data_IF_672120212030
#
_entry.id   IF_672120212030
#
_cell.length_a   1.000
_cell.length_b   1.000
_cell.length_c   1.000
_cell.angle_alpha   90.00
_cell.angle_beta   90.00
_cell.angle_gamma   90.00
#
_symmetry.space_group_name_H-M   'P 1'
#
loop_
_entity.id
_entity.type
_entity.pdbx_description
1 polymer ?
#
# COMPACT_ATOMS: atom_id res chain seq x y z
N UNK A 1 5.60 -31.67 -8.21
CA UNK A 1 5.43 -30.48 -8.11
C UNK A 1 3.68 -30.17 -8.44
N UNK A 2 2.80 -29.82 -7.79
CA UNK A 2 1.37 -29.86 -8.21
C UNK A 2 1.00 -28.58 -7.89
N UNK A 3 0.60 -27.40 -9.03
CA UNK A 3 -0.08 -26.76 -9.18
C UNK A 3 -1.47 -26.89 -8.74
N UNK A 4 -1.97 -26.40 -8.04
CA UNK A 4 -3.13 -26.00 -6.98
C UNK A 4 -3.96 -25.09 -8.35
N UNK A 5 -4.71 -25.19 -9.36
CA UNK A 5 -5.37 -24.66 -10.09
C UNK A 5 -6.71 -23.27 -9.42
N UNK A 6 -7.08 -23.37 -8.09
CA UNK A 6 -8.03 -23.11 -7.21
C UNK A 6 -7.23 -21.81 -6.41
N UNK A 7 -6.02 -21.61 -6.41
CA UNK A 7 -5.57 -20.31 -5.69
C UNK A 7 -6.05 -18.63 -6.52
N UNK A 8 -6.88 -18.33 -5.49
CA UNK A 8 -7.44 -17.21 -6.36
C UNK A 8 -6.50 -15.86 -5.91
N UNK A 9 -6.28 -14.78 -6.67
CA UNK A 9 -5.44 -14.33 -6.39
C UNK A 9 -5.60 -13.00 -5.56
N UNK A 10 -4.88 -12.61 -4.66
CA UNK A 10 -5.33 -11.57 -3.11
C UNK A 10 -6.69 -10.84 -3.52
N UNK A 11 -7.20 -10.16 -2.74
CA UNK A 11 -8.09 -9.03 -2.95
C UNK A 11 -7.65 -7.94 -3.36
N UNK A 12 -7.65 -7.10 -4.24
CA UNK A 12 -7.46 -6.03 -4.54
C UNK A 12 -8.04 -4.91 -3.45
N UNK A 13 -6.58 -3.60 -3.22
CA UNK A 13 -6.84 -2.80 -2.08
C UNK A 13 -8.05 -2.29 -2.07
N UNK A 14 -9.36 -2.10 -1.60
CA UNK A 14 -10.44 -1.36 -1.06
C UNK A 14 -10.12 -0.01 -1.67
N UNK A 15 -11.02 0.58 -2.77
CA UNK A 15 -11.02 1.97 -2.91
C UNK A 15 -11.19 2.54 -2.36
N UNK A 16 -10.22 3.76 -1.82
CA UNK A 16 -10.69 4.64 -0.89
C UNK A 16 -12.19 5.53 -1.05
N UNK A 17 -12.89 5.50 0.21
CA UNK A 17 -14.00 5.99 0.63
C UNK A 17 -14.59 6.76 -0.37
N UNK A 18 -15.63 6.99 -0.80
CA UNK A 18 -16.20 8.27 -1.85
C UNK A 18 -16.42 9.34 -0.64
N UNK A 19 -15.74 10.90 -1.02
CA UNK A 19 -15.79 11.70 -0.05
C UNK A 19 -17.49 11.77 0.27
N UNK A 20 -17.45 12.51 1.47
CA UNK A 20 -19.05 12.40 2.35
C UNK A 20 -19.23 13.43 2.09
N UNK A 21 -20.54 13.37 1.62
CA UNK A 21 -22.08 14.34 1.11
C UNK A 21 -22.11 15.36 1.93
N UNK A 22 -21.89 15.95 2.29
CA UNK A 22 -22.33 16.55 4.13
C UNK A 22 -23.98 16.59 3.82
N UNK A 23 -23.93 15.96 4.88
CA UNK A 23 -25.17 15.21 5.41
C UNK A 23 -25.85 13.89 5.42
N UNK A 24 -25.17 13.06 6.25
CA UNK A 24 -26.09 12.10 7.00
C UNK A 24 -25.36 11.85 8.17
N UNK A 25 -25.42 12.07 9.51
CA UNK A 25 -25.22 11.33 10.63
C UNK A 25 -25.77 9.74 10.53
N UNK A 26 -24.32 8.84 10.14
CA UNK A 26 -24.45 7.80 10.59
C UNK A 26 -23.44 6.53 10.43
N UNK A 27 -22.81 5.84 11.18
CA UNK A 27 -21.70 4.98 11.23
C UNK A 27 -21.97 3.54 10.45
N UNK A 28 -21.82 2.98 9.36
CA UNK A 28 -21.81 1.96 9.37
C UNK A 28 -21.20 0.63 9.58
N UNK A 29 -19.95 0.92 11.05
CA UNK A 29 -19.81 0.07 11.62
C UNK A 29 -20.41 -0.65 12.61
N UNK A 30 -21.03 -1.50 12.28
CA UNK A 30 -21.51 -3.03 12.90
C UNK A 30 -22.67 -3.90 12.62
N UNK A 31 -22.72 -4.33 11.03
CA UNK A 31 -23.68 -5.35 11.27
C UNK A 31 -23.10 -6.31 9.57
N UNK A 32 -22.18 -7.18 10.61
CA UNK A 32 -22.67 -8.65 9.84
C UNK A 32 -21.16 -9.65 10.90
N UNK A 33 -21.85 -9.89 11.53
CA UNK A 33 -21.20 -11.13 12.13
C UNK A 33 -22.58 -11.66 12.61
N UNK A 34 -23.00 -12.63 11.96
CA UNK A 34 -23.95 -14.01 12.22
C UNK A 34 -24.22 -14.71 11.27
N UNK A 35 -23.40 -15.95 11.35
CA UNK A 35 -23.91 -17.35 10.84
C UNK A 35 -22.97 -17.91 9.98
N UNK A 36 -22.20 -18.49 10.28
CA UNK A 36 -21.33 -19.83 9.42
C UNK A 36 -21.18 -21.00 10.44
N UNK A 37 -21.03 -21.88 10.01
CA UNK A 37 -20.90 -23.18 10.72
C UNK A 37 -19.45 -23.49 10.78
N UNK A 38 -18.91 -24.28 11.90
CA UNK A 38 -17.89 -24.53 12.62
C UNK A 38 -16.72 -25.32 11.92
N UNK A 39 -17.14 -25.37 10.36
CA UNK A 39 -16.17 -26.90 10.31
C UNK A 39 -15.05 -26.54 9.16
N UNK A 40 -14.79 -25.50 8.53
CA UNK A 40 -13.74 -24.87 7.87
C UNK A 40 -12.96 -24.14 8.36
N UNK A 41 -11.47 -24.33 9.53
CA UNK A 41 -10.50 -23.53 9.86
C UNK A 41 -9.48 -24.76 9.77
N UNK A 42 -8.77 -24.62 8.16
CA UNK A 42 -7.53 -25.24 7.76
C UNK A 42 -6.71 -24.54 8.53
N UNK A 43 -6.02 -25.04 9.87
CA UNK A 43 -4.71 -24.32 10.64
C UNK A 43 -3.79 -24.90 9.77
N UNK A 44 -3.34 -24.53 9.00
CA UNK A 44 -1.76 -24.93 8.48
C UNK A 44 -0.74 -24.81 9.81
N UNK A 45 -0.17 -25.40 10.59
CA UNK A 45 0.87 -25.67 11.39
C UNK A 45 1.86 -24.69 11.36
N UNK A 46 2.11 -23.45 11.18
CA UNK A 46 3.43 -22.89 11.31
C UNK A 46 4.17 -22.86 12.15
N UNK A 47 5.51 -23.41 12.09
CA UNK A 47 6.28 -23.29 13.12
C UNK A 47 6.24 -21.96 13.82
N UNK A 48 6.21 -21.68 15.06
CA UNK A 48 6.07 -20.37 15.73
C UNK A 48 7.66 -20.15 15.75
N UNK A 49 8.13 -19.30 15.07
CA UNK A 49 9.12 -18.39 15.54
C UNK A 49 8.74 -17.05 14.44
N UNK A 50 8.58 -16.23 15.21
CA UNK A 50 8.35 -14.60 15.17
C UNK A 50 7.73 -14.25 13.61
N UNK A 51 6.24 -14.70 13.70
CA UNK A 51 5.40 -13.44 13.60
C UNK A 51 5.07 -12.39 14.61
N UNK A 52 5.84 -11.42 15.09
CA UNK A 52 6.22 -10.75 15.69
C UNK A 52 4.77 -10.09 15.65
N UNK A 53 3.87 -9.64 16.21
CA UNK A 53 2.88 -8.88 16.34
C UNK A 53 3.12 -7.18 15.96
N UNK A 54 4.17 -6.98 15.37
CA UNK A 54 4.95 -5.45 15.44
C UNK A 54 4.68 -4.85 14.84
N UNK A 55 3.91 -3.93 15.57
CA UNK A 55 3.49 -2.64 15.66
C UNK A 55 4.31 -2.28 13.81
N UNK A 56 3.23 -1.67 12.62
CA UNK A 56 3.67 -0.80 11.70
C UNK A 56 4.62 -0.03 11.85
N UNK A 57 5.91 0.43 11.35
CA UNK A 57 6.53 1.04 11.74
C UNK A 57 6.08 2.49 11.32
N UNK A 58 6.82 3.39 12.25
CA UNK A 58 6.86 5.09 11.79
C UNK A 58 8.13 5.40 11.13
N UNK A 59 7.78 6.55 10.57
CA UNK A 59 8.97 7.13 9.89
C UNK A 59 8.97 7.41 8.52
N UNK A 60 9.59 7.08 7.10
CA UNK A 60 9.76 8.06 6.44
C UNK A 60 9.17 6.34 5.02
N UNK A 61 7.87 6.98 4.33
CA UNK A 61 7.62 5.33 3.52
C UNK A 61 8.11 6.05 2.06
N UNK A 62 7.86 5.73 1.22
CA UNK A 62 8.20 5.31 0.01
C UNK A 62 6.93 5.28 -0.59
N UNK A 63 6.24 5.73 -1.37
CA UNK A 63 4.84 5.94 -2.12
C UNK A 63 5.21 5.70 -3.79
N UNK A 64 4.58 4.71 -4.16
CA UNK A 64 4.71 4.67 -5.83
C UNK A 64 3.57 4.62 -6.81
N UNK A 65 2.20 4.75 -5.82
CA UNK A 65 0.90 4.28 -6.74
C UNK A 65 -0.02 5.70 -6.04
N UNK A 66 -1.16 5.26 -5.81
CA UNK A 66 -2.19 5.89 -5.38
C UNK A 66 -2.13 6.94 -4.23
N UNK A 67 -1.27 6.51 -3.19
CA UNK A 67 -0.74 7.09 -2.12
C UNK A 67 0.50 8.42 -2.37
N UNK A 68 0.50 8.50 -3.96
CA UNK A 68 1.13 10.09 -4.40
C UNK A 68 0.31 10.58 -4.34
N UNK A 69 -0.96 10.94 -4.11
CA UNK A 69 -1.82 11.84 -4.44
C UNK A 69 -1.80 12.32 -2.97
N UNK A 70 -1.72 13.32 -2.06
CA UNK A 70 -1.86 13.98 -0.79
C UNK A 70 -3.18 14.26 -0.53
N UNK A 71 -4.43 14.26 -1.33
CA UNK A 71 -5.64 14.19 -1.29
C UNK A 71 -6.02 12.33 -0.89
N UNK A 72 -5.55 11.16 -1.42
CA UNK A 72 -5.65 9.99 -1.44
C UNK A 72 -4.85 9.86 0.17
N UNK A 73 -3.76 10.38 0.63
CA UNK A 73 -2.92 10.08 1.81
C UNK A 73 -4.12 11.07 2.93
N UNK A 74 -4.73 12.10 3.24
CA UNK A 74 -5.99 12.71 3.59
C UNK A 74 -7.01 11.38 4.01
N UNK A 75 -7.44 10.91 3.05
CA UNK A 75 -9.00 9.94 3.07
C UNK A 75 -7.79 9.15 4.37
N UNK A 76 -7.21 8.00 3.49
CA UNK A 76 -6.89 6.66 4.18
C UNK A 76 -6.36 7.55 5.83
N UNK A 77 -5.50 7.96 6.00
CA UNK A 77 -5.08 8.68 7.09
C UNK A 77 -5.54 9.11 8.32
N UNK A 78 -6.88 9.72 7.69
CA UNK A 78 -7.79 10.70 8.52
C UNK A 78 -7.06 11.85 8.44
N UNK A 79 -6.41 12.71 7.73
CA UNK A 79 -5.35 13.73 8.07
C UNK A 79 -6.52 15.08 8.60
N UNK A 80 -6.27 15.97 8.93
CA UNK A 80 -7.02 17.07 9.18
C UNK A 80 -6.12 18.15 7.82
N UNK A 81 -4.79 18.02 7.42
CA UNK A 81 -4.18 18.78 6.80
C UNK A 81 -3.79 17.92 5.64
N UNK A 82 -3.62 18.58 4.58
CA UNK A 82 -2.91 18.09 3.38
C UNK A 82 -1.32 17.69 3.98
N UNK A 83 -0.90 16.17 3.82
CA UNK A 83 0.16 16.59 3.96
C UNK A 83 1.55 16.84 2.70
N UNK A 84 2.59 16.80 3.31
CA UNK A 84 3.76 17.63 2.43
C UNK A 84 4.82 16.26 1.78
N UNK A 85 4.58 15.73 0.03
CA UNK A 85 5.35 14.85 0.12
C UNK A 85 6.80 15.30 -0.37
N UNK A 86 7.30 14.66 0.01
CA UNK A 86 8.72 14.81 -0.82
C UNK A 86 9.40 13.99 -1.93
N UNK A 87 9.71 14.38 -3.33
CA UNK A 87 9.98 13.45 -4.83
C UNK A 87 11.46 12.54 -3.70
N UNK A 88 10.93 11.71 -4.57
CA UNK A 88 12.36 10.41 -4.16
C UNK A 88 12.53 9.47 -5.68
N UNK A 89 13.40 9.00 -5.12
CA UNK A 89 13.81 7.26 -5.72
C UNK A 89 14.57 6.03 -5.14
N UNK A 90 14.17 5.49 -5.13
CA UNK A 90 15.01 4.12 -4.78
C UNK A 90 15.25 3.53 -5.69
N UNK A 91 16.34 2.29 -5.26
CA UNK A 91 17.01 1.50 -6.40
C UNK A 91 17.44 -0.20 -6.18
N UNK A 92 17.18 -0.67 -7.12
CA UNK A 92 17.41 -2.14 -7.05
C UNK A 92 15.67 -2.67 -6.79
N UNK A 93 14.86 -1.83 -7.79
CA UNK A 93 13.21 -2.24 -7.80
C UNK A 93 13.12 -1.97 -9.36
N UNK A 94 11.58 -2.94 -8.90
CA UNK A 94 10.54 -2.95 -10.56
C UNK A 94 9.55 -2.85 -9.68
N UNK A 95 8.51 -1.73 -10.84
CA UNK A 95 7.40 -1.62 -10.86
C UNK A 95 6.33 -2.56 -11.94
N UNK A 96 5.52 -3.79 -11.26
CA UNK A 96 4.21 -3.86 -12.50
C UNK A 96 3.20 -3.66 -12.36
N UNK A 97 2.46 -3.88 -12.91
CA UNK A 97 0.91 -3.70 -12.97
C UNK A 97 0.34 -4.81 -12.57
N UNK A 98 -0.44 -5.12 -10.84
CA UNK A 98 -1.46 -5.90 -11.20
C UNK A 98 -3.06 -5.53 -10.38
N UNK A 99 -3.35 -5.93 -11.80
CA UNK A 99 -4.44 -5.57 -12.38
C UNK A 99 -4.36 -3.92 -13.32
N UNK A 100 -5.26 -2.94 -12.16
CA UNK A 100 -5.06 -1.67 -12.04
C UNK A 100 -4.09 -0.88 -11.12
N UNK A 101 -3.37 -1.92 -10.41
CA UNK A 101 -2.86 -1.47 -8.81
C UNK A 101 -1.20 -1.22 -9.05
N UNK A 102 -0.21 -0.61 -8.89
CA UNK A 102 0.81 -0.26 -9.00
C UNK A 102 1.39 -1.78 -7.61
N UNK A 103 2.35 -2.58 -8.37
CA UNK A 103 2.65 -3.61 -7.28
C UNK A 103 4.78 -3.29 -7.83
N UNK A 104 5.66 -3.20 -6.37
CA UNK A 104 6.80 -3.54 -6.68
C UNK A 104 7.17 -4.30 -6.59
N UNK A 105 8.32 -4.94 -7.09
CA UNK A 105 9.29 -6.44 -6.75
C UNK A 105 10.38 -5.84 -7.35
N UNK A 106 11.05 -7.24 -6.45
CA UNK A 106 13.08 -7.02 -6.53
C UNK A 106 12.94 -6.70 -8.36
N UNK A 107 13.75 -5.82 -8.29
CA UNK A 107 14.24 -5.10 -9.97
C UNK A 107 15.88 -5.81 -9.88
N UNK A 108 16.51 -5.01 -11.51
CA UNK A 108 17.56 -4.90 -11.79
C UNK A 108 18.48 -4.03 -10.67
N UNK A 109 19.60 -4.52 -10.46
CA UNK A 109 20.44 -3.31 -9.57
C UNK A 109 20.36 -2.12 -10.06
N UNK A 110 20.09 -1.46 -10.69
CA UNK A 110 20.31 -0.81 -11.68
C UNK A 110 18.81 0.21 -11.90
N UNK A 111 17.77 -0.95 -11.60
CA UNK A 111 16.35 -0.37 -11.78
C UNK A 111 15.92 0.24 -10.59
N UNK A 112 15.88 1.56 -11.40
CA UNK A 112 15.13 2.94 -10.47
C UNK A 112 13.66 2.77 -10.48
N UNK A 113 12.88 3.32 -9.12
CA UNK A 113 11.44 3.51 -9.25
C UNK A 113 12.01 5.00 -8.49
N UNK A 114 11.13 5.95 -9.34
CA UNK A 114 11.04 6.90 -8.84
C UNK A 114 9.34 7.75 -8.03
N UNK A 115 9.01 8.22 -7.18
CA UNK A 115 8.15 8.16 -6.25
C UNK A 115 8.06 9.40 -5.42
N UNK A 116 7.41 9.26 -4.01
CA UNK A 116 7.25 10.15 -3.13
C UNK A 116 7.91 9.28 -1.79
N UNK A 117 7.81 10.33 -0.69
CA UNK A 117 8.46 10.13 0.30
C UNK A 117 7.00 10.46 1.42
N UNK A 118 6.10 9.51 2.30
CA UNK A 118 5.34 10.75 3.27
C UNK A 118 5.81 10.04 4.58
N UNK A 119 6.31 10.87 5.59
CA UNK A 119 7.05 10.96 7.35
C UNK A 119 5.64 10.65 7.32
N UNK A 120 5.64 9.27 8.01
CA UNK A 120 4.44 8.81 9.34
C UNK A 120 5.04 8.94 10.64
N UNK A 121 4.10 9.93 11.49
CA UNK A 121 4.59 10.69 12.58
C UNK A 121 3.80 9.75 13.57
N UNK A 122 3.11 8.87 13.46
CA UNK A 122 2.00 8.69 14.63
C UNK A 122 1.83 6.95 14.00
N UNK A 123 1.73 5.96 14.79
CA UNK A 123 1.52 4.69 15.00
C UNK A 123 0.52 4.62 14.21
N UNK A 124 -0.87 4.99 14.58
CA UNK A 124 -2.51 4.99 14.72
C UNK A 124 -2.33 4.91 12.88
N UNK A 125 -1.50 6.40 12.26
CA UNK A 125 -1.08 6.19 10.99
C UNK A 125 -0.46 5.18 9.90
N UNK A 126 0.56 4.42 10.48
CA UNK A 126 0.98 3.50 10.31
C UNK A 126 0.33 2.32 10.11
N UNK A 127 -0.74 1.99 11.07
CA UNK A 127 -1.20 0.66 11.33
C UNK A 127 -2.72 1.26 10.03
N UNK A 128 -3.08 2.09 9.86
CA UNK A 128 -3.96 2.59 8.65
C UNK A 128 -3.26 2.57 7.41
N UNK A 129 -2.16 3.13 7.25
CA UNK A 129 -1.28 2.46 6.10
C UNK A 129 -1.19 1.05 5.74
N UNK A 130 -0.93 0.61 7.30
CA UNK A 130 -1.02 -1.32 6.77
C UNK A 130 -2.04 -1.81 6.70
N UNK A 131 -3.48 -1.25 7.13
CA UNK A 131 -4.95 -1.72 6.57
C UNK A 131 -5.71 -1.01 4.99
N UNK A 132 -4.88 -0.05 4.77
CA UNK A 132 -5.06 -0.22 3.51
C UNK A 132 -4.62 -0.54 2.24
N UNK A 133 -3.08 -1.02 2.55
CA UNK A 133 -2.56 -2.01 1.72
C UNK A 133 -3.01 -3.10 1.82
N UNK A 134 -4.01 -3.48 3.07
CA UNK A 134 -4.19 -4.98 2.88
C UNK A 134 -2.99 -6.43 3.00
N UNK A 135 -3.17 -7.28 3.09
CA UNK A 135 -2.65 -8.67 3.01
C UNK A 135 -1.50 -8.88 1.96
N UNK A 136 -2.36 -8.17 0.72
CA UNK A 136 -1.86 -7.86 -0.74
C UNK A 136 -0.09 -7.16 -0.93
N UNK A 137 0.01 -6.51 -0.23
CA UNK A 137 1.54 -5.64 0.15
C UNK A 137 2.62 -5.75 1.87
N UNK A 138 3.34 -5.73 1.71
CA UNK A 138 4.54 -5.63 2.65
C UNK A 138 5.53 -4.72 3.16
N UNK A 139 5.19 -4.11 4.06
CA UNK A 139 6.38 -2.73 3.99
C UNK A 139 7.85 -3.63 4.46
N UNK A 140 8.60 -3.11 3.59
CA UNK A 140 10.13 -3.83 3.78
C UNK A 140 11.21 -2.38 3.89
N UNK A 141 12.17 -2.50 4.37
CA UNK A 141 13.14 -1.45 4.40
C UNK A 141 13.81 -1.13 3.39
N UNK A 142 14.02 -0.01 2.87
CA UNK A 142 14.87 0.73 1.81
C UNK A 142 15.86 1.51 1.96
N UNK A 143 16.43 2.18 0.95
CA UNK A 143 17.53 3.50 1.09
C UNK A 143 16.51 4.14 0.15
N UNK A 144 16.01 5.21 0.81
CA UNK A 144 15.26 6.44 0.13
C UNK A 144 16.33 7.23 -0.21
N UNK A 145 16.03 8.02 -1.65
CA UNK A 145 16.97 9.32 -2.32
C UNK A 145 16.26 10.43 -2.43
N UNK A 146 16.53 11.13 -1.54
CA UNK A 146 15.25 12.25 -2.43
C UNK A 146 15.89 13.10 -3.55
N UNK A 147 14.91 14.01 -3.92
CA UNK A 147 15.30 14.38 -5.49
C UNK A 147 14.99 15.84 -5.26
N UNK A 148 14.89 15.75 -4.53
CA UNK A 148 14.53 18.11 -4.13
C UNK A 148 15.50 18.46 -3.58
N UNK A 149 16.64 17.90 -3.14
CA UNK A 149 17.57 18.90 -3.50
C UNK A 149 18.62 19.34 -1.64
N UNK A 150 17.41 18.92 -0.95
CA UNK A 150 17.51 19.50 0.74
C UNK A 150 17.67 18.01 1.43
N UNK A 151 17.96 18.56 2.32
CA UNK A 151 18.56 17.43 3.63
C UNK A 151 17.79 17.04 4.48
N UNK A 152 17.35 16.05 4.43
CA UNK A 152 18.65 14.70 4.20
C UNK A 152 18.07 14.26 2.99
N UNK A 153 19.43 13.91 1.99
CA UNK A 153 19.58 14.01 0.60
C UNK A 153 19.37 12.38 0.28
N UNK A 154 19.61 11.24 1.74
CA UNK A 154 18.74 10.12 1.70
C UNK A 154 18.77 9.76 2.97
N UNK A 155 18.12 8.72 3.38
CA UNK A 155 17.04 8.28 4.68
C UNK A 155 17.11 7.02 4.83
N UNK A 156 17.15 6.25 5.73
CA UNK A 156 16.12 4.77 5.69
C UNK A 156 14.83 4.88 5.76
N UNK A 157 14.15 4.08 5.11
CA UNK A 157 12.94 4.05 5.35
C UNK A 157 11.70 2.46 4.84
N UNK A 158 10.58 2.66 4.54
CA UNK A 158 9.87 1.87 4.05
C UNK A 158 9.72 1.87 2.65
N UNK A 159 8.99 1.02 1.72
CA UNK A 159 8.36 0.53 1.01
C UNK A 159 7.63 -0.42 1.00
N UNK A 160 6.45 -0.67 0.25
CA UNK A 160 5.13 -1.67 0.28
C UNK A 160 5.40 -2.52 -1.01
N UNK A 161 5.65 -3.77 -0.75
CA UNK A 161 6.27 -4.86 -1.27
C UNK A 161 5.10 -5.88 -1.83
N UNK A 162 5.09 -5.90 -3.38
CA UNK A 162 4.10 -7.15 -3.15
C UNK A 162 4.31 -8.58 -3.23
N UNK A 163 3.23 -9.05 -2.60
CA UNK A 163 3.48 -10.47 -1.82
C UNK A 163 2.83 -11.43 -2.09
N UNK A 164 1.74 -11.08 -3.13
CA UNK A 164 0.96 -12.07 -4.34
C UNK A 164 1.89 -12.57 -5.00
N UNK A 165 1.54 -13.60 -6.29
CA UNK A 165 2.20 -14.39 -7.57
C UNK A 165 2.86 -13.65 -8.40
N UNK A 166 3.71 -13.81 -8.83
CA UNK A 166 4.43 -12.85 -10.20
C UNK A 166 3.83 -12.89 -11.35
N UNK A 167 2.60 -13.88 -11.01
CA UNK A 167 1.97 -14.65 -12.38
C UNK A 167 0.86 -13.61 -12.42
N UNK A 168 0.31 -13.04 -11.23
CA UNK A 168 -0.74 -12.01 -11.14
C UNK A 168 -0.17 -10.60 -11.45
N UNK A 169 1.04 -10.42 -11.62
CA UNK A 169 1.60 -9.22 -12.38
C UNK A 169 2.05 -8.99 -13.96
N UNK A 170 1.57 -7.56 -14.38
CA UNK A 170 1.94 -8.15 -15.85
C UNK A 170 2.46 -6.68 -16.28
N UNK A 171 3.27 -6.47 -17.29
CA UNK A 171 4.06 -5.42 -17.70
C UNK A 171 3.10 -4.12 -17.90
N UNK A 172 3.45 -2.81 -17.74
CA UNK A 172 2.77 -1.54 -17.98
C UNK A 172 3.45 -0.53 -16.64
N UNK A 173 3.08 0.87 -16.96
CA UNK A 173 3.22 1.45 -16.03
C UNK A 173 1.77 2.50 -15.85
N UNK A 174 1.80 2.64 -14.19
CA UNK A 174 0.83 3.38 -13.43
C UNK A 174 0.90 4.40 -13.91
N UNK A 175 -0.10 4.87 -14.21
CA UNK A 175 -0.32 6.86 -14.47
C UNK A 175 -1.47 6.84 -13.11
N UNK A 176 -1.17 8.02 -12.52
CA UNK A 176 -1.40 8.21 -11.67
C UNK A 176 -3.30 9.50 -11.57
N UNK A 177 -2.50 9.92 -12.93
CA UNK A 177 -3.34 11.43 -13.51
C UNK A 177 -4.93 10.52 -14.12
N UNK A 178 -4.66 9.30 -15.24
CA UNK A 178 -5.61 8.74 -15.55
C UNK A 178 -6.09 7.96 -14.70
N UNK A 179 -5.29 7.41 -12.97
CA UNK A 179 -6.29 6.71 -12.16
C UNK A 179 -7.25 8.28 -11.63
N UNK A 180 -6.74 8.83 -11.29
CA UNK A 180 -7.62 10.00 -10.62
C UNK A 180 -8.49 10.43 -11.70
N UNK A 181 -8.68 10.65 -12.76
CA UNK A 181 -9.85 11.14 -13.66
C UNK A 181 -11.20 9.55 -13.59
N UNK A 182 -10.09 8.44 -13.89
CA UNK A 182 -11.19 7.71 -13.84
C UNK A 182 -12.14 7.30 -12.30
N UNK A 183 -11.80 7.41 -11.35
CA UNK A 183 -12.32 7.33 -10.11
C UNK A 183 -13.10 9.03 -9.87
N UNK A 184 -12.93 9.77 -10.66
CA UNK A 184 -13.92 10.70 -10.48
C UNK A 184 -13.10 11.55 -9.46
N UNK A 185 -11.70 11.67 -9.43
CA UNK A 185 -11.32 12.91 -8.11
C UNK A 185 -9.91 13.59 -9.21
N UNK A 186 -9.89 13.49 -10.27
CA UNK A 186 -9.11 14.70 -11.30
C UNK A 186 -9.73 15.83 -10.76
N UNK A 187 -9.02 17.16 -9.58
CA UNK A 187 -9.38 18.65 -9.64
C UNK A 187 -9.29 18.89 -11.19
#
# INVERSE_FOLDING_TARGET
>A
MSDDPRRRPPPAPPLPPALPKKNSKESPFALKVRNVPEDWFYRPTMPQAQADLSEPPTGPYFVYGTLMDPKMLVDVLRLKYKPKLRPAKIVGYSKKLWGRYPAMQDGPQDGEVSGFVYHVQSAAHAKRLAEYETNSYTAKPCLIQYTDGKEPAEEFGYVFMFVGHPRDLQEGEFDLGKWLKRVGRSS
#
